data_IF_139275538080
#
_entry.id   IF_139275538080
#
_cell.length_a   1.000
_cell.length_b   1.000
_cell.length_c   1.000
_cell.angle_alpha   90.00
_cell.angle_beta   90.00
_cell.angle_gamma   90.00
#
_symmetry.space_group_name_H-M   'P 1'
#
loop_
_entity.id
_entity.type
_entity.pdbx_description
1 polymer ?
#
# COMPACT_ATOMS: atom_id res chain seq x y z
N UNK A 1 1.75 14.68 -2.83
CA UNK A 1 1.72 16.24 -2.84
C UNK A 1 2.73 17.08 -3.40
N UNK A 2 3.97 16.48 -3.00
CA UNK A 2 4.83 17.14 -4.50
C UNK A 2 4.76 17.14 -6.07
N UNK A 3 4.25 15.85 -6.36
CA UNK A 3 4.11 16.02 -7.77
C UNK A 3 3.36 16.99 -8.40
N UNK A 4 2.21 17.14 -7.48
CA UNK A 4 1.08 17.97 -7.77
C UNK A 4 1.37 19.48 -7.76
N UNK A 5 2.14 20.14 -7.31
CA UNK A 5 2.97 21.21 -6.71
C UNK A 5 3.93 21.52 -8.16
N UNK A 6 4.46 20.60 -8.52
CA UNK A 6 5.83 20.51 -9.54
C UNK A 6 4.85 21.04 -11.04
N UNK A 7 3.80 19.54 -11.06
CA UNK A 7 2.88 20.00 -12.37
C UNK A 7 2.46 21.70 -12.69
N UNK A 8 1.65 21.91 -11.49
CA UNK A 8 0.63 22.50 -11.19
C UNK A 8 1.47 24.35 -11.39
N UNK A 9 2.36 23.64 -10.93
CA UNK A 9 3.52 25.66 -10.70
C UNK A 9 4.21 25.39 -12.24
N UNK A 10 4.65 24.38 -12.41
CA UNK A 10 5.42 24.03 -14.30
C UNK A 10 4.78 24.32 -14.82
N UNK A 11 2.99 24.06 -15.01
CA UNK A 11 2.35 24.83 -15.98
C UNK A 11 1.78 25.73 -16.11
N UNK A 12 1.57 26.53 -14.49
CA UNK A 12 1.15 27.97 -14.25
C UNK A 12 2.08 28.56 -15.10
N UNK A 13 3.72 28.33 -14.64
CA UNK A 13 4.41 29.87 -14.42
C UNK A 13 5.77 29.27 -15.79
N UNK A 14 5.36 28.48 -16.69
CA UNK A 14 5.51 28.09 -18.09
C UNK A 14 6.87 27.71 -17.53
N UNK A 15 8.02 27.15 -16.33
CA UNK A 15 9.26 26.72 -16.13
C UNK A 15 9.51 25.66 -16.39
N UNK A 16 10.21 25.45 -17.87
CA UNK A 16 10.85 23.92 -18.36
C UNK A 16 11.82 23.37 -17.18
N UNK A 17 12.57 24.11 -16.55
CA UNK A 17 12.84 22.65 -15.45
C UNK A 17 11.88 22.20 -14.58
N UNK A 18 10.93 23.18 -13.63
CA UNK A 18 9.83 22.44 -13.29
C UNK A 18 8.82 21.34 -13.97
N UNK A 19 8.82 21.17 -15.27
CA UNK A 19 7.84 20.72 -16.17
C UNK A 19 8.84 19.52 -16.26
N UNK A 20 10.12 19.43 -16.27
CA UNK A 20 11.06 18.88 -16.44
C UNK A 20 10.72 17.65 -15.40
N UNK A 21 11.63 17.91 -14.28
CA UNK A 21 10.96 17.43 -12.95
C UNK A 21 10.09 16.82 -12.63
N UNK A 22 9.06 17.39 -13.18
CA UNK A 22 7.71 16.72 -12.73
C UNK A 22 7.67 15.02 -14.11
N UNK A 23 8.17 15.35 -14.93
CA UNK A 23 8.18 14.67 -16.22
C UNK A 23 9.06 13.33 -15.14
N UNK A 24 10.43 13.51 -15.29
CA UNK A 24 11.08 12.68 -14.88
C UNK A 24 10.44 12.00 -13.53
N UNK A 25 9.99 12.08 -12.57
CA UNK A 25 9.25 11.76 -11.67
C UNK A 25 8.41 10.94 -11.73
N UNK A 26 7.37 11.52 -12.60
CA UNK A 26 6.41 10.32 -13.35
C UNK A 26 6.76 9.23 -14.22
N UNK A 27 7.97 9.83 -14.77
CA UNK A 27 8.64 8.45 -15.69
C UNK A 27 9.21 7.20 -14.06
N UNK A 28 9.74 7.70 -13.28
CA UNK A 28 10.40 7.09 -12.43
C UNK A 28 9.08 5.97 -11.85
N UNK A 29 8.17 6.56 -11.22
CA UNK A 29 6.41 6.11 -10.68
C UNK A 29 5.84 5.14 -11.80
N UNK A 30 6.04 5.44 -13.30
CA UNK A 30 5.41 4.17 -14.34
C UNK A 30 6.58 3.27 -14.09
N UNK A 31 7.94 3.10 -13.58
CA UNK A 31 8.96 2.21 -14.02
C UNK A 31 8.91 1.35 -12.67
N UNK A 32 8.25 1.74 -11.41
CA UNK A 32 8.43 1.36 -10.16
C UNK A 32 6.68 0.79 -10.55
N UNK A 33 5.97 0.70 -10.49
CA UNK A 33 4.52 0.57 -11.00
C UNK A 33 4.85 -1.03 -11.82
N UNK A 34 5.69 -0.95 -12.82
CA UNK A 34 5.90 -2.09 -14.07
C UNK A 34 6.73 -2.87 -13.06
N UNK A 35 7.73 -2.37 -12.65
CA UNK A 35 8.62 -3.11 -11.38
C UNK A 35 8.10 -4.06 -10.64
N UNK A 36 6.39 -3.48 -9.55
CA UNK A 36 6.13 -4.17 -8.61
C UNK A 36 5.06 -5.22 -9.32
N UNK A 37 4.64 -4.91 -10.56
CA UNK A 37 3.47 -6.17 -10.86
C UNK A 37 4.58 -7.14 -11.73
N UNK A 38 5.91 -6.63 -12.39
CA UNK A 38 6.49 -8.09 -12.87
C UNK A 38 7.01 -8.88 -11.30
N UNK A 39 7.42 -8.65 -9.75
CA UNK A 39 8.08 -8.94 -9.03
C UNK A 39 6.63 -9.57 -8.81
N UNK A 40 5.90 -9.22 -8.02
CA UNK A 40 4.42 -9.86 -7.47
C UNK A 40 4.00 -11.13 -8.72
N UNK A 41 4.19 -10.85 -9.76
CA UNK A 41 3.78 -11.63 -10.98
C UNK A 41 4.97 -13.36 -10.64
N UNK A 42 6.32 -12.76 -10.68
CA UNK A 42 7.18 -13.90 -10.68
C UNK A 42 7.12 -14.15 -9.13
N UNK A 43 7.22 -13.37 -8.10
CA UNK A 43 7.53 -14.23 -6.59
C UNK A 43 6.58 -14.24 -5.84
N UNK A 44 5.59 -14.25 -6.24
CA UNK A 44 4.15 -14.00 -5.27
C UNK A 44 4.06 -15.55 -4.13
N UNK A 45 4.89 -16.51 -4.39
CA UNK A 45 5.25 -17.65 -3.27
C UNK A 45 5.61 -16.85 -1.95
N UNK A 46 7.16 -16.34 -2.76
CA UNK A 46 8.12 -16.24 -1.31
C UNK A 46 7.46 -14.64 -1.16
N UNK A 47 6.65 -14.12 -1.34
CA UNK A 47 6.42 -12.70 -0.89
C UNK A 47 5.03 -13.04 0.06
N UNK A 48 4.30 -13.95 -0.20
CA UNK A 48 3.47 -14.72 0.46
C UNK A 48 4.37 -14.87 1.81
N UNK A 49 4.63 -15.74 1.87
CA UNK A 49 6.12 -16.00 3.16
C UNK A 49 6.31 -15.13 4.06
N UNK A 50 7.16 -14.30 3.24
CA UNK A 50 7.51 -13.09 3.81
C UNK A 50 6.54 -12.36 4.29
N UNK A 51 5.63 -11.61 3.95
CA UNK A 51 4.30 -10.97 4.33
C UNK A 51 4.03 -11.75 5.42
N UNK A 52 3.46 -12.90 5.64
CA UNK A 52 3.01 -13.41 7.20
C UNK A 52 4.86 -13.61 7.80
N UNK A 53 5.83 -13.50 7.74
CA UNK A 53 6.95 -13.42 8.18
C UNK A 53 7.14 -12.36 8.91
N UNK A 54 7.20 -11.18 8.03
CA UNK A 54 7.40 -9.43 8.25
C UNK A 54 6.03 -9.32 9.94
N UNK A 55 4.85 -9.98 9.04
CA UNK A 55 3.84 -9.87 10.37
C UNK A 55 4.03 -10.47 11.30
N UNK A 56 4.86 -11.40 11.57
CA UNK A 56 4.70 -12.31 12.50
C UNK A 56 6.08 -10.98 13.47
N UNK A 57 7.05 -10.75 12.85
CA UNK A 57 7.67 -9.97 13.37
C UNK A 57 7.33 -8.66 13.86
N UNK A 58 6.32 -8.07 13.06
CA UNK A 58 5.39 -6.91 13.71
C UNK A 58 4.86 -7.15 14.90
N UNK A 59 4.02 -8.08 15.34
CA UNK A 59 3.58 -8.60 16.32
C UNK A 59 4.86 -8.78 18.03
N UNK A 60 6.05 -8.64 17.62
CA UNK A 60 6.60 -8.70 18.60
C UNK A 60 6.61 -6.86 19.01
N UNK A 61 6.18 -5.94 18.71
CA UNK A 61 5.89 -4.43 19.14
C UNK A 61 4.93 -4.25 19.40
N UNK A 62 3.69 -5.29 19.35
CA UNK A 62 2.53 -4.84 19.84
C UNK A 62 1.94 -4.44 20.77
N UNK A 63 3.15 -4.93 22.01
CA UNK A 63 2.89 -3.94 23.28
C UNK A 63 3.71 -2.77 23.70
N UNK A 64 4.72 -2.35 22.58
CA UNK A 64 5.24 -1.02 22.87
C UNK A 64 4.90 -0.43 21.95
N UNK A 65 4.31 -0.30 20.80
CA UNK A 65 3.93 0.75 19.89
C UNK A 65 2.23 0.30 19.69
N UNK A 66 1.73 1.45 20.38
CA UNK A 66 -0.04 1.77 20.41
C UNK A 66 -0.24 1.85 19.54
N UNK A 67 -0.07 2.48 18.17
CA UNK A 67 -0.12 2.49 16.73
C UNK A 67 -0.14 0.85 16.24
N UNK A 68 0.57 0.23 16.55
CA UNK A 68 1.05 -1.17 15.99
C UNK A 68 -0.68 -2.06 16.66
N UNK A 69 -0.39 -1.72 18.15
CA UNK A 69 -1.74 -2.30 18.67
C UNK A 69 -2.76 -2.34 18.14
N UNK A 70 -3.05 -0.83 17.74
CA UNK A 70 -4.43 -0.33 17.25
C UNK A 70 -4.55 -1.12 15.85
N UNK A 71 -3.57 -1.39 15.17
CA UNK A 71 -3.82 -1.49 13.96
C UNK A 71 -3.99 -3.23 13.59
N UNK A 72 -3.54 -3.67 14.50
CA UNK A 72 -3.44 -5.24 14.92
C UNK A 72 -5.44 -5.76 15.73
N UNK A 73 -5.51 -4.38 16.57
CA UNK A 73 -7.08 -4.72 17.06
C UNK A 73 -8.05 -4.28 15.78
N UNK A 74 -7.91 -3.71 15.48
CA UNK A 74 -8.57 -3.49 13.95
C UNK A 74 -9.11 -4.36 13.24
N UNK A 75 -7.59 -5.13 12.73
CA UNK A 75 -8.19 -6.12 11.83
C UNK A 75 -8.53 -7.68 12.30
N UNK A 76 -8.28 -7.48 13.37
CA UNK A 76 -8.87 -8.52 13.95
C UNK A 76 -10.47 -8.56 14.56
N UNK A 77 -10.69 -7.36 15.08
CA UNK A 77 -12.59 -7.01 14.85
C UNK A 77 -12.95 -7.16 13.29
N UNK A 78 -11.82 -6.46 12.12
CA UNK A 78 -12.90 -6.15 11.23
C UNK A 78 -12.74 -7.40 10.21
N UNK A 79 -11.70 -8.09 10.32
CA UNK A 79 -11.93 -9.53 9.43
C UNK A 79 -12.58 -11.02 10.23
N UNK A 80 -12.57 -10.60 11.75
CA UNK A 80 -12.84 -11.57 12.41
C UNK A 80 -12.02 -12.64 12.61
N UNK A 81 -11.02 -12.57 12.55
CA UNK A 81 -9.97 -13.64 12.64
C UNK A 81 -8.96 -13.25 13.99
N UNK A 82 -7.94 -14.22 13.62
CA UNK A 82 -7.01 -14.03 15.03
C UNK A 82 -5.44 -14.51 14.27
N UNK A 83 -4.94 -13.92 14.50
CA UNK A 83 -3.04 -14.61 14.46
C UNK A 83 -2.81 -14.30 12.98
N UNK A 84 -1.62 -14.36 12.74
CA UNK A 84 -1.24 -14.25 11.20
C UNK A 84 -1.59 -15.40 10.20
N UNK A 85 -1.39 -16.60 11.01
CA UNK A 85 -2.09 -17.98 10.71
C UNK A 85 -2.21 -19.05 11.52
N UNK A 86 -2.28 -18.80 12.93
CA UNK A 86 -2.76 -18.94 14.07
C UNK A 86 -2.93 -18.26 14.99
N UNK A 87 -4.07 -18.07 15.88
CA UNK A 87 -3.77 -17.88 17.26
C UNK A 87 -2.86 -18.14 17.95
N UNK A 88 -2.25 -19.24 17.83
CA UNK A 88 -0.75 -19.46 18.62
C UNK A 88 0.11 -18.03 18.33
N UNK A 89 -0.23 -17.70 16.90
CA UNK A 89 1.05 -16.85 16.78
C UNK A 89 0.97 -15.49 18.18
N UNK A 90 0.24 -15.93 18.59
CA UNK A 90 0.32 -14.65 19.89
C UNK A 90 0.88 -15.22 20.95
N UNK A 91 1.18 -16.46 21.48
CA UNK A 91 2.00 -17.14 22.75
C UNK A 91 3.32 -15.82 22.68
N UNK A 92 3.43 -15.80 23.74
CA UNK A 92 4.81 -14.62 24.57
C UNK A 92 4.56 -13.37 23.77
N UNK A 93 3.74 -12.98 22.70
CA UNK A 93 3.83 -11.82 22.54
C UNK A 93 2.72 -10.74 23.22
N UNK A 94 1.91 -11.17 23.83
CA UNK A 94 1.29 -10.40 25.31
C UNK A 94 1.55 -10.24 26.42
N UNK A 95 0.77 -9.52 27.49
CA UNK A 95 1.34 -9.36 29.05
C UNK A 95 1.48 -10.34 29.98
N UNK A 96 1.01 -11.44 29.92
CA UNK A 96 0.81 -12.94 30.13
C UNK A 96 1.56 -14.61 29.80
N UNK A 97 1.71 -13.63 28.27
CA UNK A 97 2.55 -14.93 27.27
C UNK A 97 1.56 -16.04 26.83
N UNK A 98 0.45 -16.21 27.65
CA UNK A 98 -0.70 -17.30 27.03
C UNK A 98 -2.23 -16.86 26.58
N UNK A 99 -2.22 -15.15 27.09
CA UNK A 99 -3.25 -14.34 26.91
C UNK A 99 -3.72 -13.75 25.69
N UNK A 100 -4.62 -14.14 24.73
CA UNK A 100 -4.56 -13.63 23.68
C UNK A 100 -5.21 -11.95 23.80
N UNK A 101 -5.25 -11.12 22.72
CA UNK A 101 -5.65 -9.70 22.81
C UNK A 101 -7.30 -9.80 22.44
N UNK A 102 -7.94 -8.83 23.37
CA UNK A 102 -9.11 -8.91 23.41
C UNK A 102 -10.22 -8.35 22.19
N UNK A 103 -9.34 -8.05 21.18
CA UNK A 103 -9.76 -7.84 19.63
C UNK A 103 -9.79 -9.35 19.00
N UNK A 104 -9.45 -10.38 19.44
CA UNK A 104 -9.33 -11.89 18.82
C UNK A 104 -10.01 -12.46 19.69
N UNK A 105 -11.01 -11.73 20.10
CA UNK A 105 -11.84 -12.97 21.20
C UNK A 105 -13.89 -12.29 20.46
N UNK A 106 -14.56 -13.55 20.48
CA UNK A 106 -15.71 -13.44 19.63
C UNK A 106 -16.86 -12.54 20.62
N UNK A 107 -16.61 -13.33 21.56
CA UNK A 107 -17.04 -12.65 23.26
C UNK A 107 -16.12 -12.75 24.36
N UNK A 108 -16.58 -11.34 25.29
CA UNK A 108 -15.53 -11.39 26.24
C UNK A 108 -16.48 -11.61 27.65
N UNK A 109 -17.75 -12.78 27.60
CA UNK A 109 -17.88 -13.43 28.75
C UNK A 109 -17.35 -14.47 29.32
N UNK A 110 -16.37 -14.00 30.03
CA UNK A 110 -15.87 -15.60 30.30
C UNK A 110 -14.41 -15.93 30.11
N UNK A 111 -14.47 -17.22 29.40
CA UNK A 111 -13.00 -17.45 28.75
C UNK A 111 -13.53 -17.29 26.98
N UNK A 112 -12.22 -16.83 26.66
CA UNK A 112 -11.83 -15.57 25.26
C UNK A 112 -12.08 -17.16 24.29
N UNK A 113 -13.10 -17.15 23.66
CA UNK A 113 -14.01 -17.69 22.23
C UNK A 113 -12.96 -17.05 21.23
N UNK A 114 -12.45 -17.72 20.65
CA UNK A 114 -11.35 -16.95 19.70
C UNK A 114 -11.90 -16.94 18.30
N UNK A 115 -11.69 -16.09 17.41
CA UNK A 115 -11.93 -16.45 16.04
C UNK A 115 -11.20 -17.31 15.55
N UNK A 116 -11.49 -18.26 14.79
CA UNK A 116 -10.59 -19.66 14.26
C UNK A 116 -9.71 -19.40 12.88
N UNK A 117 -10.16 -17.93 12.31
CA UNK A 117 -9.88 -17.96 10.92
C UNK A 117 -8.66 -16.96 11.17
N UNK A 118 -7.52 -17.34 9.99
CA UNK A 118 -6.41 -16.68 10.38
C UNK A 118 -6.34 -15.46 9.38
N UNK A 119 -5.80 -14.23 9.86
CA UNK A 119 -6.11 -12.75 9.50
C UNK A 119 -5.64 -12.58 7.95
N UNK A 120 -4.24 -13.64 7.92
CA UNK A 120 -3.40 -13.38 6.61
C UNK A 120 -4.47 -13.94 5.26
N UNK A 121 -5.04 -15.08 5.85
CA UNK A 121 -5.74 -15.25 4.30
C UNK A 121 -7.44 -14.94 4.59
N UNK A 122 -7.68 -14.34 5.41
CA UNK A 122 -8.85 -13.79 5.42
C UNK A 122 -8.97 -12.31 4.51
N UNK A 123 -7.88 -11.86 4.78
CA UNK A 123 -7.00 -10.66 4.34
C UNK A 123 -6.89 -10.36 2.78
N UNK A 124 -6.11 -11.99 2.03
CA UNK A 124 -5.55 -12.61 0.85
C UNK A 124 -7.12 -12.84 0.19
N UNK A 125 -8.39 -12.76 0.80
CA UNK A 125 -9.59 -13.64 0.46
C UNK A 125 -10.33 -12.61 -0.12
N UNK A 126 -10.34 -11.64 0.98
CA UNK A 126 -10.77 -10.43 0.32
C UNK A 126 -10.25 -9.66 -0.38
N UNK A 127 -9.34 -9.50 -0.66
CA UNK A 127 -8.37 -9.04 -1.53
C UNK A 127 -8.29 -10.14 -2.71
N UNK A 128 -8.63 -10.97 -3.20
CA UNK A 128 -9.14 -11.51 -3.88
C UNK A 128 -10.56 -11.70 -4.56
N UNK A 129 -11.65 -11.42 -3.83
CA UNK A 129 -13.31 -11.47 -4.15
C UNK A 129 -13.32 -9.83 -4.52
N UNK A 130 -12.35 -8.83 -4.67
CA UNK A 130 -12.02 -7.54 -4.80
C UNK A 130 -10.98 -7.74 -5.90
N UNK A 131 -10.64 -8.06 -6.22
CA UNK A 131 -9.30 -7.94 -6.90
C UNK A 131 -9.54 -7.10 -8.68
N UNK A 132 -10.87 -7.10 -9.30
CA UNK A 132 -11.35 -6.76 -10.24
C UNK A 132 -11.29 -4.92 -10.02
N UNK A 133 -12.31 -4.51 -8.78
CA UNK A 133 -11.96 -3.06 -8.05
C UNK A 133 -10.45 -2.71 -7.94
N UNK A 134 -9.70 -3.68 -7.17
CA UNK A 134 -8.18 -2.87 -7.26
C UNK A 134 -7.83 -2.64 -8.77
N UNK A 135 -7.16 -3.55 -9.53
CA UNK A 135 -7.27 -3.91 -11.38
C UNK A 135 -7.62 -2.21 -11.62
N UNK A 136 -9.38 -2.03 -11.70
CA UNK A 136 -9.88 -1.48 -12.70
C UNK A 136 -9.26 0.17 -11.72
N UNK A 137 -8.97 0.59 -10.38
CA UNK A 137 -7.96 1.55 -9.93
C UNK A 137 -6.93 1.50 -10.48
N UNK A 138 -6.04 0.35 -10.59
CA UNK A 138 -4.84 0.31 -11.13
C UNK A 138 -4.67 1.31 -12.60
N UNK A 139 -5.34 0.32 -13.44
CA UNK A 139 -5.59 0.96 -14.61
C UNK A 139 -5.95 2.26 -14.91
N UNK A 140 -6.96 2.87 -13.97
CA UNK A 140 -7.31 4.53 -14.00
C UNK A 140 -5.96 5.36 -13.72
N UNK A 141 -5.26 4.89 -12.49
CA UNK A 141 -4.16 5.50 -12.14
C UNK A 141 -2.89 5.35 -13.30
N UNK A 142 -2.53 4.33 -14.43
CA UNK A 142 -1.81 3.96 -15.06
C UNK A 142 -2.19 4.90 -16.48
N UNK A 143 -3.82 5.36 -16.87
CA UNK A 143 -4.46 6.42 -17.93
C UNK A 143 -3.67 7.36 -17.21
N UNK A 144 -3.90 8.10 -16.08
CA UNK A 144 -4.14 9.31 -15.54
C UNK A 144 -2.35 9.68 -15.94
N UNK A 145 -1.73 8.65 -15.21
CA UNK A 145 -0.12 8.87 -15.64
C UNK A 145 0.55 9.39 -16.91
N UNK A 146 0.26 8.45 -18.19
CA UNK A 146 0.29 8.49 -19.40
C UNK A 146 -0.20 9.61 -19.80
N UNK A 147 -1.22 9.95 -19.72
CA UNK A 147 -1.79 11.74 -19.93
C UNK A 147 -1.23 12.44 -19.73
N UNK A 148 -0.44 12.47 -18.07
CA UNK A 148 0.12 13.21 -17.40
C UNK A 148 1.39 13.58 -18.12
N UNK A 149 2.39 12.28 -18.13
CA UNK A 149 3.83 12.39 -19.34
C UNK A 149 3.57 13.01 -20.60
N UNK A 150 2.30 12.24 -21.59
CA UNK A 150 2.11 13.05 -22.94
C UNK A 150 2.05 14.78 -22.48
N UNK A 151 0.75 15.25 -22.19
CA UNK A 151 1.13 16.93 -21.84
C UNK A 151 2.24 17.19 -21.11
N UNK A 152 2.81 16.66 -20.12
CA UNK A 152 3.77 17.48 -19.66
C UNK A 152 5.17 17.43 -20.59
N UNK A 153 5.22 16.54 -21.63
CA UNK A 153 5.81 16.64 -22.69
C UNK A 153 5.57 17.93 -23.72
N UNK A 154 3.99 17.65 -24.72
CA UNK A 154 3.58 18.60 -25.45
C UNK A 154 4.05 20.15 -24.81
N UNK A 155 3.57 20.24 -23.20
CA UNK A 155 3.85 21.48 -23.06
C UNK A 155 4.94 21.95 -23.14
N UNK A 156 6.07 21.09 -22.47
CA UNK A 156 7.75 21.46 -22.62
C UNK A 156 7.78 21.82 -24.32
N UNK A 157 7.61 20.99 -25.18
CA UNK A 157 8.16 21.67 -26.15
C UNK A 157 7.43 22.79 -27.08
N UNK A 158 6.08 22.91 -26.92
CA UNK A 158 5.61 24.20 -26.81
C UNK A 158 6.30 25.25 -26.30
N UNK A 159 6.71 25.43 -25.00
CA UNK A 159 7.44 26.21 -24.29
C UNK A 159 9.03 26.48 -24.93
N UNK A 160 9.34 25.58 -25.17
CA UNK A 160 10.69 25.48 -26.26
C UNK A 160 10.77 26.02 -27.62
N UNK A 161 9.38 25.77 -28.44
CA UNK A 161 9.43 26.80 -29.60
C UNK A 161 9.21 28.08 -29.36
N UNK A 162 8.43 28.40 -28.01
CA UNK A 162 7.70 29.95 -28.02
C UNK A 162 9.29 30.38 -27.76
N UNK A 163 10.30 29.94 -27.15
CA UNK A 163 11.61 30.74 -26.70
C UNK A 163 12.35 30.85 -28.27
N UNK A 164 12.60 29.78 -28.90
CA UNK A 164 13.12 30.04 -29.95
C UNK A 164 12.43 31.14 -31.00
N UNK A 165 11.67 31.58 -30.98
CA UNK A 165 10.74 32.86 -31.81
C UNK A 165 11.36 33.71 -31.60
N UNK A 166 11.30 33.87 -30.18
CA UNK A 166 11.81 35.39 -29.26
C UNK A 166 13.42 35.59 -29.39
N UNK A 167 14.06 34.86 -29.75
CA UNK A 167 15.76 34.59 -29.64
C UNK A 167 15.86 35.20 -31.87
#
# INVERSE_FOLDING_TARGET
>A
MVTGFLGCLGALKEQKCLLMTFFVILLFLVMIEVTLILVLSLYHEELDKKAKDDLREGMNDYRINEGLKNSWDNMQKIFKCCGVSNHTDWHNKTANGKQLPDSCCRDNVGECHHWEEPCYEKAKDWLLANITSVLGFGVCIGIVQILALLFSMLMYCQILRAEKYMD
#
